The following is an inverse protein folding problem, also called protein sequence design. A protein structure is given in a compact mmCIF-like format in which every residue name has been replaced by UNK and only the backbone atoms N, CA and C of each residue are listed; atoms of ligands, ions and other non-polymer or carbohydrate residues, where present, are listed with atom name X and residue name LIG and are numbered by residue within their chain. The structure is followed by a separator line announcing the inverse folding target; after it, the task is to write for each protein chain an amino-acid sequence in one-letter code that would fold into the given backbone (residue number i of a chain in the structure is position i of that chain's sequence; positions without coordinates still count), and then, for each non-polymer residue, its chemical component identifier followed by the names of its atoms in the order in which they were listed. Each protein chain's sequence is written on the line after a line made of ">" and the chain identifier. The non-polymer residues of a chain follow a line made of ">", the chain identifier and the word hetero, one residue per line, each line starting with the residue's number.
data_IF_303492493732
#
_entry.id   IF_303492493732
#
_cell.length_a   1.000
_cell.length_b   1.000
_cell.length_c   1.000
_cell.angle_alpha   90.00
_cell.angle_beta   90.00
_cell.angle_gamma   90.00
#
_symmetry.space_group_name_H-M   'P 1'
#
loop_
_entity.id
_entity.type
_entity.pdbx_description
1 polymer ?
#
# COMPACT_ATOMS: atom_id res chain seq x y z
N UNK A 1 7.42 24.72 -6.45
CA UNK A 1 6.70 24.31 -7.54
C UNK A 1 5.09 25.85 -7.07
N UNK A 2 4.58 26.19 -8.32
CA UNK A 2 3.43 26.77 -8.18
C UNK A 2 2.30 26.29 -8.82
N UNK A 3 1.30 26.59 -8.23
CA UNK A 3 -0.05 26.35 -8.85
C UNK A 3 -1.34 27.41 -9.10
N UNK A 4 -1.82 27.78 -10.72
CA UNK A 4 -2.78 28.69 -10.89
C UNK A 4 -3.47 28.42 -11.03
N UNK A 5 -4.84 28.62 -9.84
CA UNK A 5 -6.24 28.14 -9.84
C UNK A 5 -7.42 28.84 -10.49
N UNK A 6 -6.67 29.97 -11.52
CA UNK A 6 -7.57 30.72 -11.65
C UNK A 6 -7.79 30.16 -13.53
N UNK A 7 -6.53 29.96 -14.08
CA UNK A 7 -6.52 30.21 -15.14
C UNK A 7 -6.54 28.21 -15.55
N UNK A 8 -7.26 28.03 -16.88
CA UNK A 8 -6.80 27.04 -17.70
C UNK A 8 -6.08 27.16 -18.72
N UNK A 9 -5.35 26.40 -19.77
CA UNK A 9 -4.97 24.87 -18.94
C UNK A 9 -3.73 24.86 -18.38
N UNK A 10 -3.10 25.47 -17.69
CA UNK A 10 -1.90 25.54 -17.09
C UNK A 10 -2.15 25.33 -15.94
N UNK A 11 -2.64 24.02 -14.80
CA UNK A 11 -2.38 24.55 -13.59
C UNK A 11 -1.00 24.31 -13.18
N UNK A 12 0.18 23.81 -13.56
CA UNK A 12 1.37 24.38 -12.70
C UNK A 12 2.51 25.20 -13.50
N UNK A 13 3.01 26.67 -12.86
CA UNK A 13 3.34 27.16 -13.18
C UNK A 13 5.15 27.74 -13.49
N UNK A 14 5.72 26.80 -12.92
CA UNK A 14 6.51 26.63 -12.53
C UNK A 14 7.57 25.81 -11.58
N UNK A 15 8.72 26.29 -10.82
CA UNK A 15 9.44 26.06 -10.41
C UNK A 15 9.94 27.62 -9.35
N UNK A 16 9.86 27.46 -8.05
CA UNK A 16 10.35 28.90 -7.13
C UNK A 16 11.60 28.22 -6.61
N UNK A 17 12.58 29.20 -6.69
CA UNK A 17 13.06 29.06 -5.79
C UNK A 17 13.06 30.55 -4.36
N UNK A 18 13.87 29.50 -3.03
CA UNK A 18 13.66 30.69 -1.84
C UNK A 18 14.84 30.44 -1.33
N UNK A 19 15.64 30.85 -0.53
CA UNK A 19 16.53 30.75 0.34
C UNK A 19 16.28 30.28 1.56
N UNK A 20 16.54 29.62 2.30
CA UNK A 20 16.16 29.24 3.78
C UNK A 20 17.51 29.60 4.72
N UNK A 21 17.04 30.22 5.74
CA UNK A 21 17.98 30.67 6.07
C UNK A 21 17.85 29.32 7.85
N UNK A 22 18.82 28.49 7.96
CA UNK A 22 19.01 27.53 8.66
C UNK A 22 18.87 27.83 10.60
N UNK A 23 19.56 29.34 10.71
CA UNK A 23 19.59 29.55 12.11
C UNK A 23 18.75 30.46 12.30
N UNK A 24 17.51 30.53 11.55
CA UNK A 24 16.01 31.36 11.73
C UNK A 24 15.24 30.46 11.61
N UNK A 25 14.96 29.06 11.05
CA UNK A 25 14.30 28.14 11.07
C UNK A 25 13.27 28.71 9.93
N UNK A 26 13.88 29.28 8.92
CA UNK A 26 12.99 30.26 8.07
C UNK A 26 13.28 30.77 6.98
N UNK A 27 11.89 30.78 5.85
CA UNK A 27 12.65 31.03 4.32
C UNK A 27 12.79 32.64 4.14
N UNK A 28 14.01 32.59 3.50
CA UNK A 28 14.16 34.01 3.61
C UNK A 28 14.54 34.90 2.18
N UNK A 29 14.82 36.31 2.18
CA UNK A 29 15.12 36.97 0.82
C UNK A 29 14.16 37.00 -0.38
N UNK A 30 14.55 36.77 -1.50
CA UNK A 30 13.21 37.13 -2.87
C UNK A 30 12.74 35.72 -2.98
N UNK A 31 11.53 35.72 -3.52
CA UNK A 31 11.13 34.32 -4.04
C UNK A 31 11.00 34.23 -5.87
N UNK A 32 11.40 33.51 -6.16
CA UNK A 32 11.11 33.43 -7.23
C UNK A 32 11.03 32.70 -8.32
N UNK A 33 10.12 32.15 -9.64
CA UNK A 33 10.49 31.12 -10.40
C UNK A 33 10.97 31.47 -11.23
N UNK A 34 12.17 30.59 -11.16
CA UNK A 34 13.27 29.94 -11.92
C UNK A 34 13.38 29.25 -13.19
N UNK A 35 12.59 28.15 -12.89
CA UNK A 35 11.64 27.65 -14.42
C UNK A 35 10.95 27.09 -14.62
N UNK A 36 10.17 27.72 -15.83
CA UNK A 36 8.83 27.35 -16.10
C UNK A 36 8.61 26.10 -16.86
N UNK A 37 9.45 24.97 -17.21
CA UNK A 37 8.95 23.12 -17.37
C UNK A 37 9.43 23.47 -19.18
N UNK A 38 9.14 22.38 -19.82
CA UNK A 38 8.68 22.15 -21.21
C UNK A 38 7.58 22.32 -21.84
N UNK A 39 7.51 21.75 -22.80
CA UNK A 39 6.21 21.86 -23.37
C UNK A 39 5.30 20.74 -23.03
N UNK A 40 5.90 19.49 -22.13
CA UNK A 40 5.48 18.77 -21.40
C UNK A 40 4.09 19.25 -20.26
N UNK A 41 4.73 20.30 -19.58
CA UNK A 41 4.01 20.42 -18.86
C UNK A 41 3.97 19.90 -17.50
N UNK A 42 2.95 20.05 -16.30
CA UNK A 42 3.26 19.73 -15.37
C UNK A 42 4.09 19.20 -14.85
N UNK A 43 4.95 20.65 -14.56
CA UNK A 43 6.27 20.94 -14.11
C UNK A 43 6.34 20.81 -12.58
N UNK A 44 6.98 19.42 -12.00
CA UNK A 44 7.18 19.11 -10.66
C UNK A 44 8.90 18.61 -9.80
N UNK A 45 8.85 18.27 -8.95
CA UNK A 45 9.59 16.95 -8.44
C UNK A 45 10.95 18.37 -8.76
N UNK A 46 11.37 19.28 -8.45
CA UNK A 46 12.40 20.08 -8.47
C UNK A 46 13.68 19.14 -7.34
N UNK A 47 14.67 18.97 -8.02
CA UNK A 47 16.16 18.99 -7.66
C UNK A 47 17.02 19.59 -7.86
N UNK A 48 17.86 20.34 -6.96
CA UNK A 48 18.83 20.77 -7.43
C UNK A 48 20.01 20.26 -7.37
N UNK A 49 21.68 20.12 -8.08
CA UNK A 49 22.61 19.66 -8.09
C UNK A 49 23.96 20.72 -8.87
N UNK A 50 25.05 20.77 -7.98
CA UNK A 50 25.77 21.63 -8.39
C UNK A 50 26.99 20.61 -9.01
N UNK A 51 27.52 20.65 -10.06
CA UNK A 51 28.55 20.36 -10.89
C UNK A 51 29.68 20.90 -11.82
N UNK A 52 30.54 21.25 -12.13
CA UNK A 52 31.22 21.93 -12.92
C UNK A 52 31.05 23.27 -13.18
N UNK A 53 30.58 24.14 -12.03
CA UNK A 53 30.40 25.58 -12.43
C UNK A 53 29.04 25.69 -12.66
N UNK A 54 27.86 24.04 -12.46
CA UNK A 54 26.71 24.49 -13.17
C UNK A 54 26.05 24.55 -11.96
N UNK A 55 24.52 25.12 -11.96
CA UNK A 55 23.60 24.71 -11.28
C UNK A 55 22.69 23.76 -11.97
N UNK A 56 22.47 22.29 -11.84
CA UNK A 56 21.65 21.29 -12.44
C UNK A 56 20.24 21.18 -11.74
N UNK A 57 18.82 21.44 -12.65
CA UNK A 57 18.01 21.52 -12.23
C UNK A 57 17.15 20.45 -12.69
N UNK A 58 16.76 18.92 -12.51
CA UNK A 58 16.02 18.08 -12.52
C UNK A 58 14.59 17.89 -11.67
N UNK A 59 13.47 17.96 -12.76
CA UNK A 59 12.49 18.03 -12.88
C UNK A 59 11.29 16.67 -12.94
N UNK A 60 10.49 16.74 -12.52
CA UNK A 60 9.35 15.96 -13.33
C UNK A 60 8.00 16.95 -14.49
N UNK A 61 7.77 16.02 -15.19
CA UNK A 61 7.08 16.78 -16.13
C UNK A 61 6.26 15.41 -16.74
N UNK A 62 4.74 15.89 -17.47
CA UNK A 62 3.85 15.27 -17.72
C UNK A 62 3.05 14.25 -17.03
N UNK A 63 2.89 14.95 -15.72
CA UNK A 63 2.32 14.16 -14.57
C UNK A 63 2.63 12.67 -14.52
N UNK A 64 2.07 12.18 -13.38
CA UNK A 64 2.80 10.58 -12.49
C UNK A 64 2.20 9.54 -13.62
N UNK A 65 1.37 9.62 -14.90
CA UNK A 65 0.50 9.08 -15.34
C UNK A 65 1.32 8.29 -16.87
N UNK A 66 0.87 8.03 -18.01
CA UNK A 66 1.62 7.33 -18.76
C UNK A 66 2.42 8.40 -19.52
N UNK A 67 2.06 9.82 -19.07
CA UNK A 67 3.00 10.75 -19.96
C UNK A 67 4.71 10.98 -19.14
N UNK A 68 4.47 10.36 -18.12
CA UNK A 68 5.83 10.68 -17.06
C UNK A 68 7.24 10.96 -17.79
N UNK A 69 7.78 11.89 -16.92
CA UNK A 69 9.38 11.88 -17.43
C UNK A 69 9.93 12.85 -16.59
N UNK A 70 11.29 12.80 -16.71
CA UNK A 70 12.01 13.67 -15.61
C UNK A 70 13.04 14.72 -16.72
N UNK A 71 12.72 15.60 -16.72
CA UNK A 71 13.39 16.90 -17.49
C UNK A 71 14.74 17.28 -16.74
N UNK A 72 15.68 17.86 -17.37
CA UNK A 72 17.39 18.17 -17.05
C UNK A 72 17.15 19.24 -17.23
N UNK A 73 17.66 20.24 -16.71
CA UNK A 73 18.00 22.14 -16.74
C UNK A 73 19.29 22.14 -16.24
N UNK A 74 19.99 23.35 -16.97
CA UNK A 74 21.43 23.72 -16.13
C UNK A 74 21.32 25.27 -16.07
N UNK A 75 22.32 26.09 -15.20
CA UNK A 75 22.36 27.37 -15.20
C UNK A 75 23.93 27.67 -14.55
N UNK A 76 24.30 28.43 -14.92
CA UNK A 76 25.77 29.17 -14.35
C UNK A 76 25.41 29.87 -13.14
N UNK A 77 24.10 30.69 -13.27
CA UNK A 77 23.64 31.22 -11.89
C UNK A 77 22.58 30.29 -11.32
N UNK A 78 22.05 30.51 -9.97
CA UNK A 78 21.23 29.67 -9.67
C UNK A 78 19.65 30.09 -9.77
N UNK A 79 19.48 31.27 -10.28
CA UNK A 79 18.63 32.17 -10.42
C UNK A 79 18.13 31.92 -11.80
N UNK A 80 19.10 31.47 -12.79
CA UNK A 80 18.55 30.94 -13.68
C UNK A 80 18.86 31.97 -15.00
N UNK A 81 18.70 32.54 -16.61
CA UNK A 81 17.52 31.17 -16.80
C UNK A 81 18.71 29.65 -17.18
N UNK A 82 17.58 28.89 -17.07
CA UNK A 82 18.11 27.25 -17.41
C UNK A 82 18.06 27.11 -18.27
N UNK A 83 18.75 26.38 -19.30
CA UNK A 83 18.83 26.17 -20.33
C UNK A 83 18.45 24.41 -20.43
N UNK A 84 17.60 24.01 -21.62
CA UNK A 84 16.95 22.86 -21.05
C UNK A 84 18.07 21.65 -21.92
N UNK A 85 18.47 20.19 -21.52
CA UNK A 85 19.01 19.30 -21.93
C UNK A 85 18.83 19.38 -23.26
N UNK A 86 19.88 18.65 -24.06
CA UNK A 86 19.11 18.33 -25.55
C UNK A 86 18.68 17.20 -25.99
N UNK A 87 18.21 16.27 -25.44
CA UNK A 87 17.68 15.54 -24.97
C UNK A 87 16.29 15.71 -24.35
N UNK A 88 15.90 17.03 -23.86
CA UNK A 88 14.55 17.15 -23.28
C UNK A 88 14.52 16.55 -22.01
N UNK A 89 14.32 15.56 -22.14
CA UNK A 89 13.95 14.07 -21.16
C UNK A 89 14.60 13.52 -21.15
N UNK A 90 15.41 13.64 -20.11
CA UNK A 90 16.58 12.60 -19.98
C UNK A 90 16.12 10.89 -19.52
N UNK A 91 15.01 10.78 -19.03
CA UNK A 91 14.54 9.49 -18.80
C UNK A 91 12.48 9.77 -19.14
N UNK A 92 12.13 8.35 -19.56
CA UNK A 92 11.09 8.79 -20.50
C UNK A 92 10.34 7.51 -20.77
N UNK A 93 9.13 6.76 -20.82
CA UNK A 93 8.66 5.83 -21.52
C UNK A 93 7.33 6.31 -21.99
N UNK A 94 6.69 7.31 -22.21
CA UNK A 94 5.72 7.69 -22.49
C UNK A 94 5.45 7.52 -23.98
N UNK A 95 6.98 7.47 -24.84
CA UNK A 95 6.28 7.04 -26.48
C UNK A 95 6.79 5.85 -26.53
N UNK A 96 7.01 4.93 -25.48
CA UNK A 96 7.37 3.42 -25.43
C UNK A 96 6.59 2.45 -24.33
N UNK A 97 5.58 1.71 -25.36
CA UNK A 97 4.39 1.75 -24.51
C UNK A 97 4.50 0.05 -24.15
N UNK A 98 5.87 -1.05 -25.03
CA UNK A 98 5.92 -1.97 -24.70
C UNK A 98 6.96 -1.59 -24.10
N UNK A 99 7.90 -1.06 -23.45
CA UNK A 99 8.63 -0.87 -22.09
C UNK A 99 8.42 -1.62 -20.93
N UNK A 100 8.75 -2.40 -20.04
CA UNK A 100 8.23 -3.25 -19.46
C UNK A 100 8.44 -2.32 -17.83
N UNK A 101 9.02 -1.12 -17.71
CA UNK A 101 8.82 0.01 -16.96
C UNK A 101 8.34 1.39 -17.24
N UNK A 102 6.87 1.35 -17.18
CA UNK A 102 6.08 2.45 -17.71
C UNK A 102 5.91 4.09 -16.76
N UNK A 103 5.42 4.73 -16.66
CA UNK A 103 5.04 5.91 -16.21
C UNK A 103 6.60 6.79 -15.34
N UNK A 104 7.64 6.29 -15.98
CA UNK A 104 8.92 6.74 -15.42
C UNK A 104 9.46 7.90 -15.68
N UNK A 105 9.61 8.59 -14.21
CA UNK A 105 9.85 10.21 -13.85
C UNK A 105 9.78 10.23 -12.23
N UNK A 106 9.99 11.55 -12.01
CA UNK A 106 9.93 11.93 -10.63
C UNK A 106 11.12 11.32 -10.05
N UNK A 107 12.60 11.41 -10.29
CA UNK A 107 13.83 11.25 -10.55
C UNK A 107 14.61 12.09 -8.98
N UNK A 108 15.78 11.70 -9.07
CA UNK A 108 16.87 11.70 -7.92
C UNK A 108 18.15 11.37 -8.55
N UNK A 109 18.85 12.14 -8.30
CA UNK A 109 20.26 11.73 -9.05
C UNK A 109 21.62 11.41 -7.54
N UNK A 110 22.13 10.26 -7.62
CA UNK A 110 23.07 9.93 -6.58
C UNK A 110 24.12 9.41 -7.25
N UNK A 111 25.52 9.70 -6.66
CA UNK A 111 26.83 9.31 -7.02
C UNK A 111 26.73 7.90 -6.09
N UNK A 112 27.27 6.86 -6.65
CA UNK A 112 28.10 5.85 -5.61
C UNK A 112 28.95 6.08 -4.36
N UNK A 113 28.80 4.65 -3.61
CA UNK A 113 29.93 5.57 -2.64
C UNK A 113 31.53 5.44 -2.79
N UNK A 114 31.84 4.72 -3.94
CA UNK A 114 33.03 5.21 -4.45
C UNK A 114 33.37 6.35 -5.59
N UNK A 115 32.37 7.05 -5.82
CA UNK A 115 31.89 8.26 -7.05
C UNK A 115 32.30 7.75 -8.43
N UNK A 116 32.32 6.58 -8.76
CA UNK A 116 32.86 6.29 -10.03
C UNK A 116 31.48 6.22 -10.96
N UNK A 117 30.41 5.83 -10.63
CA UNK A 117 29.46 5.66 -10.85
C UNK A 117 28.14 6.70 -10.74
N UNK A 118 27.27 7.39 -11.70
CA UNK A 118 25.95 8.23 -11.14
C UNK A 118 24.97 7.25 -11.84
N UNK A 119 23.93 7.67 -10.84
CA UNK A 119 22.82 6.48 -10.92
C UNK A 119 21.50 7.82 -10.97
N UNK A 120 20.48 7.32 -11.79
CA UNK A 120 18.77 8.28 -11.74
C UNK A 120 18.05 6.96 -10.86
N UNK A 121 17.25 7.54 -10.00
CA UNK A 121 16.51 6.57 -9.21
C UNK A 121 15.29 7.40 -9.63
N UNK A 122 14.34 6.66 -10.20
CA UNK A 122 12.84 7.13 -10.36
C UNK A 122 11.81 6.08 -9.95
N UNK A 123 10.94 6.98 -9.83
CA UNK A 123 9.46 6.20 -9.79
C UNK A 123 9.04 5.31 -11.38
N UNK A 124 8.51 4.09 -11.35
CA UNK A 124 8.00 3.30 -12.42
C UNK A 124 6.45 2.54 -12.20
N UNK A 125 5.85 2.17 -12.87
CA UNK A 125 4.53 1.36 -12.71
C UNK A 125 4.99 0.41 -13.93
N UNK A 126 4.14 -1.14 -13.77
CA UNK A 126 4.50 -1.92 -14.42
C UNK A 126 2.87 -2.61 -14.53
N UNK A 127 2.09 -1.78 -15.54
CA UNK A 127 0.71 -2.26 -15.83
C UNK A 127 0.42 -3.83 -16.53
N UNK A 128 -0.51 -4.35 -15.84
CA UNK A 128 -0.78 -5.78 -16.51
C UNK A 128 -2.40 -5.82 -17.16
N UNK A 129 -2.49 -6.40 -18.13
CA UNK A 129 -4.00 -6.53 -18.68
C UNK A 129 -3.22 -5.43 -19.94
N UNK A 130 -4.33 -5.41 -20.99
CA UNK A 130 -4.66 -4.27 -22.11
C UNK A 130 -5.03 -3.26 -21.08
N UNK A 131 -5.95 -2.87 -20.26
CA UNK A 131 -6.75 -2.15 -19.07
C UNK A 131 -5.40 -1.78 -18.78
N UNK A 132 -3.89 -1.32 -19.26
CA UNK A 132 -2.90 -1.14 -18.48
C UNK A 132 -3.35 -0.57 -16.70
N UNK A 133 -3.57 -1.72 -15.55
CA UNK A 133 -3.94 -1.30 -14.60
C UNK A 133 -2.11 -1.50 -13.84
N UNK A 134 -1.78 -1.16 -13.01
CA UNK A 134 -0.52 -0.76 -11.95
C UNK A 134 -1.13 -1.64 -10.41
N UNK A 135 -1.38 -3.05 -10.48
CA UNK A 135 -1.52 -3.33 -9.15
C UNK A 135 -0.42 -3.10 -8.05
N UNK A 136 0.44 -2.98 -7.78
CA UNK A 136 1.61 -2.63 -7.28
C UNK A 136 1.99 -1.42 -6.90
N UNK A 137 0.84 -0.05 -7.53
CA UNK A 137 1.66 1.48 -7.59
C UNK A 137 2.50 1.75 -8.08
N UNK A 138 3.00 2.48 -7.95
CA UNK A 138 4.53 3.48 -8.80
C UNK A 138 5.01 2.38 -7.69
N UNK A 139 6.26 1.93 -8.12
CA UNK A 139 7.76 1.28 -7.59
C UNK A 139 8.41 1.79 -7.79
N UNK A 140 9.69 2.15 -7.29
CA UNK A 140 11.32 2.50 -7.36
C UNK A 140 12.06 1.94 -8.17
N UNK A 141 12.59 2.52 -8.93
CA UNK A 141 13.53 1.74 -9.74
C UNK A 141 15.04 3.23 -10.19
N UNK A 142 16.25 2.54 -10.61
CA UNK A 142 17.12 2.69 -10.88
C UNK A 142 17.93 2.67 -12.48
N UNK A 143 18.62 3.82 -12.90
CA UNK A 143 19.10 3.50 -14.07
C UNK A 143 20.82 4.03 -13.79
N UNK A 144 21.94 3.50 -14.56
CA UNK A 144 22.68 4.11 -14.78
C UNK A 144 23.17 5.49 -15.69
N UNK A 145 23.97 5.85 -15.50
CA UNK A 145 23.31 7.64 -15.85
C UNK A 145 25.43 7.73 -16.56
N UNK A 146 26.14 8.28 -17.91
CA UNK A 146 27.13 8.85 -17.94
C UNK A 146 26.98 10.40 -18.05
N UNK A 147 27.80 11.43 -17.58
CA UNK A 147 28.37 12.42 -17.67
C UNK A 147 29.10 12.55 -18.80
N UNK A 148 28.31 13.15 -20.12
CA UNK A 148 29.22 13.47 -21.17
C UNK A 148 30.72 14.54 -21.24
N UNK A 149 31.37 14.54 -22.21
CA UNK A 149 31.99 15.91 -22.42
C UNK A 149 31.40 17.31 -22.68
N UNK A 150 30.43 17.15 -23.06
CA UNK A 150 29.47 18.17 -22.70
C UNK A 150 28.79 18.76 -21.40
N UNK A 151 29.26 17.79 -20.42
CA UNK A 151 28.99 18.43 -19.21
C UNK A 151 27.57 18.22 -18.69
N UNK A 152 26.64 17.04 -19.57
CA UNK A 152 25.27 16.66 -20.10
C UNK A 152 24.83 15.53 -18.84
N UNK A 153 24.38 15.07 -18.10
CA UNK A 153 23.86 13.95 -18.07
C UNK A 153 22.72 13.14 -18.52
N UNK A 154 23.58 11.61 -19.01
CA UNK A 154 22.16 10.61 -20.23
C UNK A 154 22.22 9.58 -19.32
N UNK A 155 21.05 9.22 -18.89
CA UNK A 155 20.69 7.34 -18.93
C UNK A 155 21.26 6.62 -19.89
N UNK A 156 22.14 6.01 -19.46
CA UNK A 156 22.81 4.77 -20.44
C UNK A 156 22.27 4.02 -21.29
N UNK A 157 22.19 3.90 -22.20
CA UNK A 157 21.51 3.45 -23.12
C UNK A 157 19.93 3.84 -23.91
N UNK A 158 19.87 5.37 -23.38
CA UNK A 158 18.58 5.87 -23.74
C UNK A 158 17.67 6.47 -22.78
N UNK A 159 16.66 7.36 -23.12
CA UNK A 159 15.80 7.69 -22.06
C UNK A 159 14.80 6.53 -21.66
N UNK A 160 14.95 6.07 -22.76
CA UNK A 160 14.02 4.79 -22.52
C UNK A 160 14.70 3.48 -21.02
N UNK A 161 13.76 3.77 -20.22
CA UNK A 161 14.35 2.56 -18.86
C UNK A 161 14.29 1.30 -18.88
N UNK A 162 15.74 0.98 -18.70
CA UNK A 162 16.09 -0.18 -18.79
C UNK A 162 15.62 -1.21 -17.43
N UNK A 163 15.31 -2.51 -17.90
CA UNK A 163 14.69 -3.10 -16.55
C UNK A 163 15.90 -3.78 -16.09
N UNK A 164 16.92 -3.83 -16.33
CA UNK A 164 17.98 -5.03 -15.89
C UNK A 164 19.50 -3.65 -16.28
N UNK A 165 19.60 -3.29 -14.88
CA UNK A 165 20.93 -2.34 -14.14
C UNK A 165 21.77 -2.75 -13.39
N UNK A 166 23.09 -2.57 -13.73
CA UNK A 166 24.15 -3.16 -13.34
C UNK A 166 24.68 -2.16 -11.93
N UNK A 167 24.51 -2.52 -10.63
CA UNK A 167 24.08 -1.83 -9.58
C UNK A 167 25.79 -2.37 -8.34
N UNK A 168 26.31 -1.92 -7.64
CA UNK A 168 27.41 -2.06 -6.86
C UNK A 168 26.34 -2.40 -5.50
N UNK A 169 25.93 -4.05 -5.88
CA UNK A 169 25.31 -4.59 -4.91
C UNK A 169 24.48 -6.10 -5.63
N UNK A 170 24.52 -7.37 -4.45
CA UNK A 170 23.84 -8.53 -4.85
C UNK A 170 22.57 -8.42 -4.85
N UNK A 171 21.74 -9.17 -5.87
CA UNK A 171 20.62 -9.50 -5.91
C UNK A 171 20.15 -10.75 -5.15
N UNK A 172 19.36 -10.48 -3.55
CA UNK A 172 19.12 -11.71 -3.03
C UNK A 172 17.38 -11.89 -3.44
N UNK A 173 17.32 -12.85 -4.50
CA UNK A 173 16.40 -13.82 -5.09
C UNK A 173 15.50 -14.43 -4.16
N UNK A 174 16.40 -15.07 -3.13
CA UNK A 174 15.08 -16.13 -2.02
C UNK A 174 15.03 -15.26 -0.87
N UNK A 175 15.45 -14.51 -0.86
CA UNK A 175 15.00 -13.54 0.17
C UNK A 175 13.72 -12.68 -0.08
N UNK A 176 13.82 -12.12 -1.93
CA UNK A 176 12.51 -11.42 -2.28
C UNK A 176 11.36 -12.56 -2.32
N UNK A 177 11.43 -13.86 -2.46
CA UNK A 177 10.63 -15.29 -2.31
C UNK A 177 9.99 -15.96 -1.22
N UNK A 178 10.77 -15.29 -0.21
CA UNK A 178 10.55 -16.18 0.64
C UNK A 178 8.71 -15.37 1.21
N UNK A 179 8.14 -16.75 1.86
CA UNK A 179 6.83 -16.75 2.95
C UNK A 179 7.75 -15.35 3.83
N UNK A 180 6.25 -14.81 4.58
CA UNK A 180 6.67 -13.95 5.57
C UNK A 180 5.42 -14.19 6.38
N UNK A 181 5.33 -15.10 7.53
CA UNK A 181 4.61 -15.00 8.38
C UNK A 181 4.99 -14.29 9.53
N UNK A 182 3.86 -13.59 10.03
CA UNK A 182 3.51 -12.77 11.14
C UNK A 182 2.84 -13.34 12.43
N UNK A 183 3.36 -14.36 13.18
CA UNK A 183 3.14 -13.92 14.83
C UNK A 183 3.03 -13.19 16.30
N UNK A 184 1.61 -12.36 15.97
CA UNK A 184 1.54 -11.32 16.90
C UNK A 184 2.39 -11.48 18.20
N UNK A 185 3.17 -12.32 18.82
CA UNK A 185 3.75 -12.15 19.83
C UNK A 185 4.37 -10.65 20.97
N UNK A 186 3.97 -10.25 21.37
CA UNK A 186 4.88 -9.12 22.28
C UNK A 186 6.37 -9.06 22.18
N UNK A 187 6.69 -7.85 21.57
CA UNK A 187 8.49 -8.42 21.75
C UNK A 187 8.71 -8.62 23.33
N UNK A 188 9.94 -9.81 23.23
CA UNK A 188 10.60 -9.41 24.49
C UNK A 188 11.23 -8.30 25.14
N UNK A 189 11.17 -7.89 25.67
CA UNK A 189 11.69 -7.01 26.72
C UNK A 189 12.99 -6.55 26.20
N UNK A 190 14.06 -7.42 25.27
CA UNK A 190 15.06 -7.47 25.12
C UNK A 190 15.46 -6.73 23.86
N UNK A 191 14.51 -6.68 22.91
CA UNK A 191 14.25 -5.92 21.55
C UNK A 191 14.70 -4.77 21.06
N UNK A 192 14.36 -3.42 22.47
CA UNK A 192 14.31 -2.15 22.23
C UNK A 192 15.84 -1.71 22.25
N UNK A 193 16.44 -1.57 20.66
CA UNK A 193 17.48 -1.52 20.43
C UNK A 193 17.75 0.07 20.89
N UNK A 194 18.56 0.62 21.84
CA UNK A 194 19.22 1.94 22.20
C UNK A 194 19.66 2.74 21.12
N UNK A 195 18.53 3.64 20.85
CA UNK A 195 19.08 4.59 20.01
C UNK A 195 17.82 6.00 20.52
N UNK A 196 17.10 5.70 22.01
CA UNK A 196 16.69 6.70 22.58
C UNK A 196 17.17 7.70 23.96
N UNK A 197 17.60 8.47 22.57
CA UNK A 197 18.62 9.45 23.48
C UNK A 197 17.19 10.64 24.07
N UNK A 198 17.82 10.70 25.31
CA UNK A 198 16.72 11.82 26.21
C UNK A 198 15.48 12.91 25.91
N UNK A 199 14.56 12.07 25.71
CA UNK A 199 13.74 13.30 25.65
C UNK A 199 13.12 13.73 27.06
N UNK A 200 12.61 14.11 27.47
CA UNK A 200 11.32 13.82 28.58
C UNK A 200 10.26 14.48 28.11
N UNK A 201 8.99 13.10 27.38
CA UNK A 201 8.10 13.51 26.96
C UNK A 201 7.21 12.16 26.97
N UNK A 202 5.89 12.39 27.75
CA UNK A 202 4.73 11.89 27.74
C UNK A 202 4.90 10.39 27.89
N UNK A 203 4.25 9.52 29.18
CA UNK A 203 3.78 8.32 29.63
C UNK A 203 2.58 7.52 28.42
N UNK A 204 2.34 8.43 27.21
CA UNK A 204 1.41 8.17 26.23
C UNK A 204 2.13 7.74 24.72
N UNK A 205 3.45 7.46 24.58
CA UNK A 205 4.22 6.70 23.39
C UNK A 205 3.56 5.41 23.68
N UNK A 206 3.28 5.06 22.37
CA UNK A 206 1.90 3.85 21.46
C UNK A 206 2.98 2.41 21.20
N UNK A 207 3.13 1.98 22.52
CA UNK A 207 4.14 0.61 23.05
C UNK A 207 2.91 -0.46 21.78
N UNK A 208 2.45 -0.52 21.14
CA UNK A 208 1.95 -1.42 20.19
C UNK A 208 2.07 -0.96 19.03
N UNK A 209 2.24 -0.28 18.39
CA UNK A 209 2.36 0.34 16.95
C UNK A 209 3.69 0.43 17.04
N UNK A 210 4.57 0.41 18.39
CA UNK A 210 6.15 0.49 17.67
C UNK A 210 6.77 -0.70 17.78
N UNK A 211 5.77 -1.59 18.46
CA UNK A 211 6.31 -3.44 18.09
C UNK A 211 5.48 -3.64 16.57
N UNK A 212 4.74 -3.33 16.33
CA UNK A 212 4.15 -4.08 15.12
C UNK A 212 5.48 -3.97 14.00
N UNK A 213 5.29 -5.27 12.82
CA UNK A 213 6.37 -5.21 11.84
C UNK A 213 6.00 -4.25 11.05
N UNK A 214 7.14 -3.83 10.45
CA UNK A 214 7.49 -2.74 9.46
C UNK A 214 6.64 -3.18 8.19
N UNK A 215 6.03 -3.72 8.18
CA UNK A 215 5.36 -4.13 6.80
C UNK A 215 4.21 -3.89 7.18
N UNK A 216 3.56 -3.48 8.13
CA UNK A 216 1.91 -3.42 8.46
C UNK A 216 2.03 -1.86 8.82
N UNK A 217 0.73 -1.19 8.15
CA UNK A 217 0.82 0.48 8.51
C UNK A 217 -0.94 -0.27 8.23
N UNK A 218 -1.66 1.38 8.98
CA UNK A 218 -2.97 1.39 9.28
C UNK A 218 -3.42 2.85 8.54
N UNK A 219 -4.67 3.35 8.58
CA UNK A 219 -4.85 4.50 7.56
C UNK A 219 -5.17 5.66 8.88
N UNK A 220 -4.00 6.55 8.58
CA UNK A 220 -4.66 8.05 8.98
C UNK A 220 -4.58 8.42 10.45
N UNK A 221 -5.38 7.71 11.49
CA UNK A 221 -5.27 7.90 12.74
C UNK A 221 -3.72 8.01 13.26
N UNK A 222 -3.60 9.11 14.62
CA UNK A 222 -2.72 9.53 14.95
C UNK A 222 -2.92 8.78 16.27
N UNK A 223 -3.92 7.86 16.60
CA UNK A 223 -4.38 7.26 17.86
C UNK A 223 -4.48 5.68 17.38
N UNK A 224 -2.66 5.03 17.54
CA UNK A 224 -3.63 3.33 17.05
C UNK A 224 -4.00 2.64 18.33
N UNK A 225 -3.59 3.04 19.54
CA UNK A 225 -4.01 2.09 20.45
C UNK A 225 -5.63 2.03 20.63
N UNK A 226 -6.32 2.94 20.00
CA UNK A 226 -7.99 2.84 19.52
C UNK A 226 -8.21 1.98 18.80
N UNK A 227 -7.55 1.77 18.08
CA UNK A 227 -7.66 0.46 16.67
C UNK A 227 -7.32 -0.68 17.03
N UNK A 228 -5.75 -1.07 17.40
CA UNK A 228 -5.38 -1.85 17.69
C UNK A 228 -4.42 -2.21 19.34
N UNK A 229 -4.41 -3.25 19.40
CA UNK A 229 -3.08 -3.72 20.65
C UNK A 229 -2.30 -5.17 20.19
N UNK A 230 -1.51 -5.14 20.93
CA UNK A 230 -0.43 -6.49 20.52
C UNK A 230 -0.17 -6.94 22.12
N UNK A 231 -1.17 -6.08 23.02
CA UNK A 231 -1.08 -6.78 24.92
C UNK A 231 -1.72 -6.96 25.45
N UNK A 232 -3.04 -6.66 24.60
CA UNK A 232 -4.22 -7.49 25.29
C UNK A 232 -4.69 -8.86 25.47
N UNK A 233 -4.13 -9.18 24.06
CA UNK A 233 -4.16 -10.78 24.25
C UNK A 233 -2.64 -11.55 23.97
N UNK A 234 -2.27 -11.89 24.26
CA UNK A 234 -0.59 -12.41 24.30
C UNK A 234 -0.47 -12.72 22.95
N UNK A 235 0.21 -13.24 21.70
CA UNK A 235 0.37 -13.89 20.99
C UNK A 235 -0.55 -13.74 19.67
N UNK A 236 -1.55 -12.54 19.93
CA UNK A 236 -2.23 -11.70 18.63
C UNK A 236 -2.57 -10.75 18.86
N UNK A 237 -2.82 -10.30 17.25
CA UNK A 237 -3.23 -8.68 17.10
C UNK A 237 -4.68 -8.70 17.81
N UNK A 238 -4.91 -7.94 18.54
CA UNK A 238 -6.64 -7.55 18.34
C UNK A 238 -6.78 -6.02 18.01
N UNK A 239 -8.12 -6.25 17.04
CA UNK A 239 -8.14 -4.99 16.04
C UNK A 239 -9.48 -4.67 17.12
N UNK A 240 -10.04 -3.30 17.39
CA UNK A 240 -11.54 -3.24 17.82
C UNK A 240 -12.23 -2.85 16.84
N UNK A 241 -13.29 -3.21 16.83
CA UNK A 241 -13.89 -3.14 15.77
C UNK A 241 -14.81 -1.30 15.36
N UNK A 242 -14.38 -0.78 14.55
CA UNK A 242 -14.45 0.91 14.50
C UNK A 242 -15.51 1.03 13.44
N UNK A 243 -15.05 2.23 12.48
CA UNK A 243 -15.67 2.75 11.45
C UNK A 243 -15.45 1.37 10.09
N UNK A 244 -16.78 1.96 9.32
CA UNK A 244 -16.80 0.92 7.94
C UNK A 244 -15.53 1.33 7.41
N UNK A 245 -15.00 0.28 6.43
CA UNK A 245 -14.08 0.09 5.40
C UNK A 245 -14.22 1.50 4.53
N UNK A 246 -15.60 2.45 4.10
CA UNK A 246 -15.40 3.56 3.41
C UNK A 246 -14.97 4.57 4.25
N UNK A 247 -14.49 4.54 5.51
CA UNK A 247 -14.51 5.94 6.48
C UNK A 247 -13.19 6.72 6.06
N UNK A 248 -13.28 8.09 6.44
CA UNK A 248 -11.51 8.49 6.22
C UNK A 248 -11.01 8.92 7.45
N UNK A 249 -11.87 8.24 8.67
CA UNK A 249 -11.41 8.63 10.02
C UNK A 249 -10.86 7.05 10.73
N UNK A 250 -11.54 6.39 11.52
CA UNK A 250 -10.84 5.07 12.38
C UNK A 250 -11.74 3.86 11.89
N UNK A 251 -10.24 4.01 10.68
CA UNK A 251 -10.77 2.22 10.13
C UNK A 251 -9.58 1.62 11.41
N UNK A 252 -10.14 0.19 11.59
CA UNK A 252 -9.53 -0.41 12.35
C UNK A 252 -9.28 -1.77 11.44
N UNK A 253 -8.09 -1.35 10.23
CA UNK A 253 -7.53 -1.55 9.51
C UNK A 253 -5.99 -1.52 9.32
N UNK A 254 -5.63 -3.41 9.62
CA UNK A 254 -3.76 -3.07 9.40
C UNK A 254 -3.70 -3.98 8.54
N UNK A 255 -2.49 -3.31 7.78
CA UNK A 255 -2.57 -4.06 5.74
C UNK A 255 -0.66 -3.91 5.66
N UNK A 256 -0.81 -4.72 4.87
CA UNK A 256 0.53 -4.26 3.87
C UNK A 256 0.43 -4.71 2.91
N UNK A 257 1.49 -3.85 2.04
CA UNK A 257 1.62 -3.66 0.37
C UNK A 257 1.69 -5.02 -0.58
N UNK A 258 0.84 -4.97 -1.02
CA UNK A 258 0.89 -5.81 -2.06
C UNK A 258 2.19 -5.61 -2.68
N UNK A 259 3.55 -6.55 -2.78
CA UNK A 259 4.76 -6.57 -3.67
C UNK A 259 4.94 -7.22 -4.61
N UNK A 260 4.37 -8.40 -5.16
CA UNK A 260 3.87 -9.58 -6.46
C UNK A 260 3.21 -9.24 -7.21
N UNK A 261 3.18 -9.49 -8.43
CA UNK A 261 1.55 -9.35 -8.96
C UNK A 261 0.85 -11.18 -8.77
N UNK A 262 1.81 -11.89 -7.96
CA UNK A 262 0.55 -13.26 -7.89
C UNK A 262 1.42 -13.23 -6.14
N UNK A 263 0.36 -14.16 -5.36
CA UNK A 263 0.88 -14.27 -3.98
C UNK A 263 -0.36 -15.03 -3.65
N UNK A 264 -0.18 -15.56 -2.48
CA UNK A 264 -1.26 -16.13 -1.39
C UNK A 264 -1.36 -15.50 -0.05
N UNK A 265 -2.10 -15.09 0.63
CA UNK A 265 -2.33 -14.39 1.83
C UNK A 265 -3.61 -15.04 2.94
N UNK A 266 -3.22 -15.05 4.20
CA UNK A 266 -3.74 -15.63 4.76
C UNK A 266 -4.26 -15.00 6.35
N UNK A 267 -5.08 -14.62 6.89
CA UNK A 267 -5.22 -14.48 8.31
C UNK A 267 -6.07 -15.59 9.54
N UNK A 268 -5.66 -15.82 10.86
CA UNK A 268 -6.11 -16.56 11.42
C UNK A 268 -6.93 -15.87 12.23
N UNK A 269 -8.39 -15.77 12.55
CA UNK A 269 -9.04 -15.24 13.33
C UNK A 269 -9.11 -16.07 14.39
N UNK A 270 -8.84 -15.89 15.88
CA UNK A 270 -8.97 -16.53 17.12
C UNK A 270 -10.37 -17.07 17.27
N UNK A 271 -10.63 -18.39 18.34
CA UNK A 271 -11.68 -18.24 19.21
C UNK A 271 -12.54 -17.09 19.95
N UNK A 272 -13.65 -17.13 20.06
CA UNK A 272 -14.63 -16.26 21.01
C UNK A 272 -14.72 -14.91 19.88
N UNK A 273 -14.75 -14.87 18.57
CA UNK A 273 -15.22 -13.81 17.78
C UNK A 273 -16.62 -14.06 17.27
N UNK A 274 -17.54 -13.51 18.10
CA UNK A 274 -18.50 -13.81 18.27
C UNK A 274 -19.85 -12.48 18.04
N UNK A 275 -19.75 -11.84 16.59
CA UNK A 275 -20.47 -10.72 16.17
C UNK A 275 -22.35 -10.85 16.70
N UNK A 276 -22.86 -10.12 17.34
CA UNK A 276 -23.91 -9.83 17.88
C UNK A 276 -24.95 -9.56 16.97
N UNK A 277 -24.47 -9.17 15.69
CA UNK A 277 -25.66 -8.57 14.65
C UNK A 277 -24.75 -8.13 13.57
N UNK A 278 -25.54 -7.50 11.81
CA UNK A 278 -24.45 -7.33 10.30
C UNK A 278 -23.83 -6.39 10.59
N UNK A 279 -23.64 -5.44 11.98
CA UNK A 279 -22.97 -4.50 12.10
C UNK A 279 -21.60 -4.51 12.40
N UNK A 280 -21.25 -5.81 13.24
CA UNK A 280 -20.00 -5.98 13.27
C UNK A 280 -19.53 -7.13 12.56
N UNK A 281 -17.83 -6.93 12.07
CA UNK A 281 -17.52 -8.23 11.30
C UNK A 281 -15.90 -7.65 11.46
N UNK A 282 -15.21 -8.61 10.72
CA UNK A 282 -14.10 -9.01 10.57
C UNK A 282 -13.46 -9.69 9.81
N UNK A 283 -11.97 -9.48 9.10
CA UNK A 283 -11.50 -10.73 8.52
C UNK A 283 -10.57 -9.83 7.41
N UNK A 284 -10.55 -10.79 6.61
CA UNK A 284 -9.64 -10.66 5.65
C UNK A 284 -9.86 -9.68 4.45
N UNK A 285 -8.84 -8.37 4.55
CA UNK A 285 -8.99 -7.86 3.01
C UNK A 285 -8.15 -7.78 2.01
N UNK A 286 -8.43 -7.06 0.93
CA UNK A 286 -7.44 -6.71 -0.05
C UNK A 286 -7.69 -5.57 -0.73
N UNK A 287 -7.23 -4.24 -0.61
CA UNK A 287 -7.64 -2.78 -0.12
C UNK A 287 -6.81 -1.76 -1.31
N UNK A 288 -7.17 -0.78 -1.66
CA UNK A 288 -7.02 -0.03 -2.13
C UNK A 288 -6.83 1.75 -2.16
N UNK A 289 -8.68 1.66 -1.96
CA UNK A 289 -9.18 2.87 -1.09
C UNK A 289 -10.65 2.55 -0.35
N UNK A 290 -10.92 3.66 0.09
CA UNK A 290 -12.66 3.11 0.41
C UNK A 290 -13.87 2.94 -0.54
N UNK A 291 -12.88 2.95 -1.89
CA UNK A 291 -13.94 2.92 -2.88
C UNK A 291 -13.20 1.56 -4.13
N UNK A 292 -12.53 0.95 -3.82
CA UNK A 292 -11.91 -0.06 -4.40
C UNK A 292 -11.40 -1.03 -3.03
N UNK A 293 -12.20 -2.18 -3.17
CA UNK A 293 -11.74 -3.22 -1.81
C UNK A 293 -12.65 -4.14 -2.18
N UNK A 294 -11.75 -5.60 -1.63
CA UNK A 294 -12.65 -6.81 -1.62
C UNK A 294 -12.43 -7.33 0.36
N UNK A 295 -13.08 -7.62 0.50
CA UNK A 295 -12.86 -7.99 2.32
C UNK A 295 -13.77 -9.41 2.74
N UNK A 296 -13.30 -10.18 2.51
CA UNK A 296 -14.25 -11.87 3.50
C UNK A 296 -13.89 -11.53 4.59
N UNK A 297 -15.33 -11.62 5.09
CA UNK A 297 -15.47 -11.23 6.78
C UNK A 297 -16.65 -12.20 7.31
N UNK A 298 -16.09 -12.55 8.86
CA UNK A 298 -17.47 -13.23 9.13
C UNK A 298 -17.92 -12.20 9.94
N UNK A 299 -19.31 -12.19 9.75
CA UNK A 299 -20.31 -11.48 10.22
C UNK A 299 -21.29 -11.91 11.00
N UNK A 300 -22.43 -11.40 12.13
CA UNK A 300 -23.64 -11.52 12.76
C UNK A 300 -25.24 -12.00 11.63
N UNK A 301 -25.67 -12.50 11.81
CA UNK A 301 -26.82 -13.27 10.69
C UNK A 301 -28.29 -12.35 11.27
N UNK A 302 -28.34 -10.91 12.62
CA UNK A 302 -29.26 -10.53 12.73
C UNK A 302 -29.13 -9.06 12.16
N UNK A 303 -30.12 -8.98 11.56
CA UNK A 303 -30.29 -7.65 10.80
C UNK A 303 -31.55 -7.22 11.56
N UNK A 304 -32.49 -7.78 12.79
CA UNK A 304 -34.12 -7.29 13.04
C UNK A 304 -33.44 -6.72 14.67
N UNK A 305 -33.35 -5.38 14.98
CA UNK A 305 -33.73 -4.76 16.04
C UNK A 305 -34.62 -4.66 16.79
N UNK A 306 -36.09 -4.87 15.91
CA UNK A 306 -37.01 -4.20 16.11
C UNK A 306 -38.09 -5.21 16.17
N UNK A 307 -37.91 -6.01 16.33
CA UNK A 307 -38.89 -7.59 16.08
C UNK A 307 -38.56 -8.24 17.60
N UNK A 308 -39.09 -7.91 18.63
CA UNK A 308 -39.07 -8.57 20.12
C UNK A 308 -39.44 -9.84 19.62
N UNK A 309 -40.46 -10.21 18.74
CA UNK A 309 -40.72 -12.19 18.71
C UNK A 309 -39.32 -13.09 17.50
N UNK A 310 -38.62 -12.48 17.47
CA UNK A 310 -37.26 -13.30 17.08
C UNK A 310 -36.74 -13.75 18.47
N UNK A 311 -36.10 -14.95 18.12
CA UNK A 311 -35.69 -16.15 19.67
C UNK A 311 -34.38 -15.37 19.75
N UNK A 312 -34.13 -15.24 20.85
CA UNK A 312 -32.55 -14.70 21.52
C UNK A 312 -31.71 -15.42 21.06
N UNK A 313 -31.90 -16.78 20.43
CA UNK A 313 -31.47 -18.25 19.42
C UNK A 313 -30.88 -17.55 18.45
N UNK A 314 -31.39 -16.61 17.51
CA UNK A 314 -30.14 -15.78 16.32
C UNK A 314 -29.48 -14.96 16.83
N UNK A 315 -29.14 -14.70 17.56
CA UNK A 315 -27.85 -13.29 18.24
C UNK A 315 -26.43 -14.82 18.56
N UNK A 316 -25.54 -14.87 18.05
CA UNK A 316 -24.10 -15.50 17.43
C UNK A 316 -24.15 -16.65 16.34
N UNK A 317 -25.12 -16.68 15.67
CA UNK A 317 -25.02 -16.90 14.51
C UNK A 317 -24.28 -16.20 13.52
N UNK A 318 -22.97 -16.79 12.86
CA UNK A 318 -22.38 -16.34 12.04
C UNK A 318 -21.89 -16.85 10.64
N UNK A 319 -21.55 -15.73 10.08
CA UNK A 319 -21.95 -16.31 8.37
C UNK A 319 -20.51 -15.57 7.87
N UNK A 320 -19.62 -16.00 6.64
CA UNK A 320 -19.04 -16.05 6.11
C UNK A 320 -19.94 -14.97 4.79
N UNK A 321 -19.30 -13.62 4.80
CA UNK A 321 -19.61 -12.25 3.49
C UNK A 321 -18.72 -11.95 2.58
N UNK A 322 -18.44 -11.78 1.54
CA UNK A 322 -17.88 -10.61 0.82
C UNK A 322 -18.69 -9.50 0.37
N UNK A 323 -17.98 -8.61 0.89
CA UNK A 323 -18.06 -7.35 1.17
C UNK A 323 -16.81 -6.77 -0.08
N UNK A 324 -17.25 -6.29 -1.72
CA UNK A 324 -16.34 -5.06 -2.38
C UNK A 324 -16.96 -3.65 -2.77
N UNK A 325 -16.22 -2.97 -3.37
CA UNK A 325 -16.76 -1.82 -3.91
C UNK A 325 -15.57 -1.97 -4.65
N UNK A 326 -16.29 -1.33 -6.07
CA UNK A 326 -15.47 -1.82 -7.30
C UNK A 326 -15.42 -0.44 -8.21
N UNK A 327 -16.41 0.59 -7.54
CA UNK A 327 -16.36 1.85 -8.44
C UNK A 327 -15.72 3.18 -7.98
N UNK A 328 -15.56 4.05 -8.87
CA UNK A 328 -14.83 5.38 -8.53
C UNK A 328 -15.64 6.40 -8.12
N UNK A 329 -15.25 6.84 -7.48
CA UNK A 329 -16.26 8.64 -7.02
C UNK A 329 -16.94 9.15 -8.30
N UNK A 330 -18.06 9.54 -8.06
CA UNK A 330 -18.77 9.16 -6.92
C UNK A 330 -19.84 8.78 -7.15
N UNK A 331 -19.85 7.63 -7.90
CA UNK A 331 -20.56 6.27 -8.20
C UNK A 331 -19.72 4.75 -7.52
N UNK A 332 -19.23 5.08 -6.51
CA UNK A 332 -18.67 3.70 -5.84
C UNK A 332 -19.91 3.55 -4.57
N UNK A 333 -20.38 2.53 -4.73
CA UNK A 333 -21.33 1.71 -3.81
C UNK A 333 -21.05 0.40 -3.69
N UNK A 334 -21.26 -0.14 -2.63
CA UNK A 334 -21.13 -1.89 -2.27
C UNK A 334 -21.70 -2.30 -3.73
N UNK A 335 -21.36 -3.72 -4.14
CA UNK A 335 -21.66 -4.54 -5.37
C UNK A 335 -23.19 -4.90 -5.03
N UNK A 336 -24.18 -5.18 -6.15
CA UNK A 336 -25.01 -5.59 -5.66
C UNK A 336 -25.32 -6.35 -6.87
N UNK A 337 -25.97 -7.87 -6.93
CA UNK A 337 -26.35 -8.35 -5.77
C UNK A 337 -24.69 -9.00 -4.97
N UNK A 338 -25.29 -9.09 -3.61
CA UNK A 338 -24.03 -9.93 -2.76
C UNK A 338 -23.79 -11.10 -3.37
N UNK A 339 -22.31 -11.61 -3.09
CA UNK A 339 -22.29 -13.38 -2.70
C UNK A 339 -23.08 -13.79 -1.55
N UNK A 340 -24.24 -14.96 -1.71
CA UNK A 340 -24.61 -15.46 -1.14
C UNK A 340 -24.03 -15.78 0.15
N UNK A 341 -24.70 -15.07 1.36
CA UNK A 341 -23.22 -15.35 2.96
C UNK A 341 -23.38 -17.21 2.56
N UNK A 342 -22.18 -17.25 3.56
CA UNK A 342 -22.22 -18.93 3.98
C UNK A 342 -22.26 -19.19 5.52
N UNK A 343 -23.21 -20.08 5.80
CA UNK A 343 -23.42 -20.21 6.89
C UNK A 343 -21.93 -20.90 7.80
N UNK A 344 -21.94 -20.10 8.79
CA UNK A 344 -20.79 -20.35 9.62
C UNK A 344 -21.46 -21.41 11.25
N UNK A 345 -20.73 -22.90 11.70
CA UNK A 345 -21.55 -23.00 12.80
C UNK A 345 -21.44 -22.51 13.70
N UNK A 346 -22.72 -22.58 14.72
CA UNK A 346 -23.18 -21.44 15.66
C UNK A 346 -22.18 -21.59 16.40
N UNK A 347 -22.01 -20.90 18.04
CA UNK A 347 -21.05 -20.51 18.97
C UNK A 347 -21.67 -21.73 20.20
N UNK A 348 -22.42 -22.47 19.78
CA UNK A 348 -22.65 -23.93 20.81
C UNK A 348 -22.15 -25.02 20.16
N UNK A 349 -21.46 -24.58 18.80
CA UNK A 349 -21.55 -26.07 17.57
C UNK A 349 -19.76 -26.17 17.55
N UNK A 350 -19.14 -24.54 17.59
CA UNK A 350 -17.93 -24.51 16.94
C UNK A 350 -17.16 -23.12 17.54
N UNK A 351 -16.24 -23.01 18.58
CA UNK A 351 -15.35 -22.09 18.67
C UNK A 351 -13.86 -22.32 18.48
N UNK A 352 -13.90 -23.20 17.51
CA UNK A 352 -12.26 -22.99 16.60
C UNK A 352 -11.82 -21.96 16.01
N UNK A 353 -10.56 -22.07 15.45
CA UNK A 353 -10.25 -20.63 14.59
C UNK A 353 -11.11 -20.94 13.04
N UNK A 354 -10.33 -20.06 12.50
CA UNK A 354 -10.95 -19.58 11.05
C UNK A 354 -10.06 -18.96 10.60
N UNK A 355 -9.80 -19.78 9.72
CA UNK A 355 -8.88 -19.06 8.85
C UNK A 355 -8.80 -18.72 7.69
N UNK A 356 -9.16 -17.04 7.09
CA UNK A 356 -9.40 -16.27 5.75
C UNK A 356 -8.42 -16.32 5.22
N UNK A 357 -8.11 -16.55 3.77
CA UNK A 357 -7.38 -16.79 2.48
C UNK A 357 -7.75 -16.07 1.34
N UNK A 358 -6.87 -15.84 0.39
CA UNK A 358 -6.92 -15.34 -0.57
C UNK A 358 -5.43 -15.54 -1.31
N UNK A 359 -6.04 -15.76 -2.87
CA UNK A 359 -4.84 -16.17 -3.84
C UNK A 359 -5.03 -14.89 -4.96
N UNK A 360 -3.99 -14.10 -5.18
CA UNK A 360 -3.97 -13.36 -6.57
C UNK A 360 -3.35 -13.89 -7.22
N UNK A 361 -3.39 -13.99 -8.59
CA UNK A 361 -2.66 -14.49 -10.01
C UNK A 361 -3.59 -13.34 -10.80
N UNK A 362 -2.51 -12.69 -10.79
CA UNK A 362 -2.14 -11.12 -11.63
C UNK A 362 -3.72 -10.42 -11.03
N UNK A 363 -4.24 -10.55 -12.92
CA UNK A 363 -5.69 -9.56 -12.22
C UNK A 363 -6.59 -10.93 -11.41
N UNK A 364 -6.98 -11.50 -11.04
CA UNK A 364 -7.59 -12.54 -10.25
C UNK A 364 -7.61 -12.85 -8.86
N UNK A 365 -8.51 -12.49 -8.04
CA UNK A 365 -8.53 -13.02 -6.67
C UNK A 365 -9.43 -14.61 -6.71
N UNK A 366 -9.27 -15.19 -5.68
CA UNK A 366 -9.96 -16.09 -5.48
C UNK A 366 -10.06 -16.10 -3.55
N UNK A 367 -11.06 -16.09 -2.63
CA UNK A 367 -11.32 -16.21 -1.39
C UNK A 367 -11.56 -17.58 -0.68
N UNK A 368 -10.68 -17.97 -0.10
CA UNK A 368 -11.18 -18.90 0.50
C UNK A 368 -11.12 -19.45 1.99
N UNK A 369 -11.40 -20.23 3.00
CA UNK A 369 -11.82 -20.21 4.37
C UNK A 369 -11.76 -21.81 4.82
N UNK A 370 -11.15 -22.32 5.90
CA UNK A 370 -11.06 -23.14 6.25
C UNK A 370 -11.46 -22.76 8.29
N UNK A 371 -11.93 -23.95 8.93
CA UNK A 371 -12.44 -24.41 10.16
C UNK A 371 -11.84 -25.08 10.64
N UNK A 372 -11.02 -24.77 11.98
CA UNK A 372 -10.02 -25.74 12.95
C UNK A 372 -10.65 -27.20 13.06
N UNK A 373 -10.08 -28.04 13.20
CA UNK A 373 -10.70 -29.62 13.31
C UNK A 373 -10.34 -30.11 14.64
N UNK A 374 -11.14 -29.78 14.94
CA UNK A 374 -11.48 -30.01 16.55
C UNK A 374 -12.20 -31.78 17.16
N UNK A 375 -12.40 -32.68 15.95
CA UNK A 375 -12.35 -33.79 16.47
C UNK A 375 -11.58 -34.71 16.72
N UNK A 376 -10.02 -34.52 16.84
CA UNK A 376 -8.75 -34.95 16.79
C UNK A 376 -8.41 -34.37 18.80
N UNK A 377 -8.66 -33.54 19.08
CA UNK A 377 -8.06 -32.49 20.64
C UNK A 377 -8.94 -33.06 21.96
N UNK A 378 -8.74 -34.27 21.66
CA UNK A 378 -9.00 -35.33 23.11
C UNK A 378 -7.89 -35.47 23.92
N UNK A 379 -7.13 -34.00 24.34
CA UNK A 379 -6.39 -34.12 25.66
C UNK A 379 -5.82 -32.48 25.71
N UNK A 380 -6.59 -32.29 27.48
CA UNK A 380 -6.24 -31.32 28.39
C UNK A 380 -4.37 -31.05 28.13
N UNK A 381 -3.79 -30.15 27.32
CA UNK A 381 -3.15 -28.88 27.66
C UNK A 381 -3.00 -28.02 26.82
N UNK A 382 -4.00 -27.04 26.82
CA UNK A 382 -3.86 -25.41 26.22
C UNK A 382 -2.74 -25.33 25.91
N UNK A 383 -2.04 -25.28 24.48
CA UNK A 383 -1.19 -23.90 24.47
C UNK A 383 -0.21 -25.02 23.44
N UNK A 384 -0.14 -26.24 23.19
CA UNK A 384 1.33 -26.94 22.12
C UNK A 384 1.10 -27.76 21.19
N UNK A 385 -0.41 -28.06 20.79
CA UNK A 385 -0.26 -28.97 19.71
C UNK A 385 -0.31 -28.52 18.66
N UNK A 386 -0.05 -28.74 17.80
CA UNK A 386 -0.09 -27.83 15.87
C UNK A 386 -1.92 -27.60 16.00
N UNK A 387 -2.14 -26.87 15.15
CA UNK A 387 -3.55 -25.97 14.71
C UNK A 387 -3.82 -27.60 13.76
N UNK A 388 -4.74 -28.00 13.32
CA UNK A 388 -5.03 -29.03 12.68
C UNK A 388 -6.32 -28.15 11.65
N UNK A 389 -6.23 -27.69 10.49
CA UNK A 389 -7.39 -27.10 9.49
C UNK A 389 -8.32 -28.35 9.21
N UNK A 390 -9.71 -28.26 8.65
CA UNK A 390 -9.86 -29.14 8.19
C UNK A 390 -10.14 -29.17 6.43
N UNK A 391 -11.04 -28.87 5.54
CA UNK A 391 -10.77 -29.02 4.19
C UNK A 391 -10.85 -27.25 3.97
N UNK A 392 -10.07 -26.71 3.19
CA UNK A 392 -9.68 -25.58 2.63
C UNK A 392 -11.14 -25.35 1.50
N UNK A 393 -11.77 -24.29 1.96
CA UNK A 393 -13.04 -24.29 1.03
C UNK A 393 -13.30 -23.00 0.09
N UNK A 394 -13.58 -22.69 -0.96
CA UNK A 394 -13.72 -21.31 -2.04
C UNK A 394 -14.94 -20.97 -1.53
N UNK A 395 -15.07 -20.01 -1.49
CA UNK A 395 -16.29 -18.79 -1.21
C UNK A 395 -16.37 -17.73 -2.44
N UNK A 396 -17.51 -17.51 -2.49
CA UNK A 396 -17.40 -16.47 -4.01
C UNK A 396 -17.15 -16.87 -5.24
N UNK A 397 -17.17 -15.95 -6.13
CA UNK A 397 -16.63 -16.26 -8.00
C UNK A 397 -15.04 -15.86 -7.79
N UNK A 398 -14.69 -15.62 -8.61
CA UNK A 398 -13.30 -15.30 -9.29
C UNK A 398 -13.37 -13.42 -9.27
N UNK A 399 -12.84 -12.80 -8.83
CA UNK A 399 -12.61 -11.26 -8.51
C UNK A 399 -12.00 -10.60 -9.56
N UNK A 400 -12.42 -9.54 -10.09
CA UNK A 400 -11.30 -8.44 -10.95
C UNK A 400 -10.68 -8.30 -9.87
N UNK A 401 -8.85 -8.47 -9.53
CA UNK A 401 -8.09 -8.11 -8.34
C UNK A 401 -7.46 -6.87 -8.82
N UNK A 402 -7.55 -6.46 -10.76
CA UNK A 402 -7.05 -5.46 -10.79
C UNK A 402 -7.64 -3.98 -10.71
N UNK A 403 -8.73 -3.72 -9.99
CA UNK A 403 -9.30 -2.79 -9.86
C UNK A 403 -8.74 -1.87 -8.59
N UNK A 404 -7.68 -3.04 -7.67
CA UNK A 404 -6.77 -2.15 -6.83
C UNK A 404 -5.83 -1.45 -7.65
N UNK A 405 -5.74 -0.53 -8.30
CA UNK A 405 -4.40 -0.27 -8.96
C UNK A 405 -4.79 1.47 -8.70
N UNK A 406 -3.75 2.37 -9.20
CA UNK A 406 -3.89 3.69 -9.36
C UNK A 406 -4.94 4.02 -10.43
N UNK A 407 -5.10 3.22 -11.42
CA UNK A 407 -6.00 3.38 -12.35
C UNK A 407 -7.73 3.16 -11.97
N UNK A 408 -7.86 2.91 -11.03
CA UNK A 408 -9.01 2.98 -10.71
C UNK A 408 -9.53 3.37 -9.50
N UNK A 409 -8.62 4.32 -8.22
CA UNK A 409 -8.77 4.63 -7.55
C UNK A 409 -9.43 6.38 -7.74
N UNK A 410 -10.86 6.76 -7.37
CA UNK A 410 -11.28 7.77 -7.05
C UNK A 410 -11.29 8.80 -8.08
N UNK A 411 -11.63 8.30 -8.94
CA UNK A 411 -11.03 9.27 -10.30
C UNK A 411 -11.96 10.79 -10.67
N UNK A 412 -11.63 11.75 -11.10
CA UNK A 412 -11.81 13.21 -11.17
C UNK A 412 -11.77 13.91 -9.55
N UNK A 413 -12.31 13.26 -8.44
CA UNK A 413 -12.25 14.24 -7.30
C UNK A 413 -11.23 14.06 -6.54
N UNK A 414 -10.61 12.76 -6.34
CA UNK A 414 -9.33 12.44 -5.57
C UNK A 414 -8.20 11.79 -6.06
N UNK A 415 -7.25 12.21 -5.90
CA UNK A 415 -5.83 11.35 -6.82
C UNK A 415 -5.49 9.89 -5.97
N UNK A 416 -4.85 9.34 -7.09
CA UNK A 416 -4.34 7.58 -6.57
C UNK A 416 -2.96 7.34 -6.94
N UNK A 417 -2.52 7.68 -5.85
CA UNK A 417 -1.19 7.34 -5.73
C UNK A 417 -0.38 6.50 -4.89
N UNK A 418 -1.48 5.62 -4.24
CA UNK A 418 -0.72 3.94 -3.49
C UNK A 418 0.12 2.86 -4.06
N UNK A 419 -1.80 1.85 -4.20
CA UNK A 419 -1.41 0.69 -4.38
C UNK A 419 -2.08 -0.03 -3.57
N UNK A 420 -2.06 -1.66 -4.50
CA UNK A 420 -2.83 -2.36 -3.37
C UNK A 420 -2.33 -2.87 -2.06
N UNK A 421 -2.76 -2.92 -1.19
CA UNK A 421 -2.36 -3.55 0.02
C UNK A 421 -3.31 -5.15 0.29
N UNK A 422 -3.12 -6.05 1.58
CA UNK A 422 -3.18 -7.14 2.14
C UNK A 422 -3.40 -6.92 3.27
N UNK A 423 -4.49 -6.98 4.15
CA UNK A 423 -4.23 -7.13 5.58
C UNK A 423 -5.36 -8.17 6.38
N UNK A 424 -5.67 -7.44 7.73
CA UNK A 424 -6.77 -7.74 8.50
C UNK A 424 -7.78 -6.67 8.83
N UNK A 425 -8.88 -6.74 9.09
CA UNK A 425 -9.91 -5.61 9.37
C UNK A 425 -10.97 -5.80 10.45
N UNK A 426 -11.42 -4.81 10.89
CA UNK A 426 -12.13 -5.23 12.27
C UNK A 426 -13.98 -4.02 12.11
N UNK A 427 -15.10 -4.11 11.94
CA UNK A 427 -15.56 -2.57 11.73
C UNK A 427 -16.84 -3.25 13.15
N UNK A 428 -16.90 -2.41 13.34
CA UNK A 428 -18.74 -2.52 14.88
C UNK A 428 -19.22 -1.34 14.94
N UNK A 429 -20.60 -0.80 13.60
CA UNK A 429 -20.85 -0.09 13.76
C UNK A 429 -21.88 0.07 14.80
N UNK A 430 -21.88 -0.99 15.80
CA UNK A 430 -22.56 -0.14 17.02
C UNK A 430 -21.93 0.84 17.90
N UNK A 431 -20.59 0.71 17.91
CA UNK A 431 -19.81 1.64 18.45
C UNK A 431 -19.34 1.15 19.37
N UNK A 432 -19.39 -0.60 19.60
CA UNK A 432 -19.35 -1.76 20.61
C UNK A 432 -17.72 -1.93 21.39
N UNK A 433 -17.02 -1.39 20.44
CA UNK A 433 -15.59 -1.99 20.11
C UNK A 433 -15.47 -3.26 20.32
N UNK A 434 -16.12 -4.40 19.35
CA UNK A 434 -16.19 -5.70 19.69
C UNK A 434 -14.32 -6.17 18.97
N UNK A 435 -14.01 -6.56 19.81
CA UNK A 435 -12.49 -7.40 19.26
C UNK A 435 -12.36 -8.72 18.77
N UNK A 436 -11.76 -8.26 17.32
CA UNK A 436 -11.24 -9.33 16.67
C UNK A 436 -9.84 -9.39 16.80
N UNK A 437 -9.16 -10.87 17.08
CA UNK A 437 -8.12 -11.29 17.38
C UNK A 437 -7.40 -12.01 16.59
N UNK A 438 -6.34 -11.72 15.78
CA UNK A 438 -5.40 -12.12 15.09
C UNK A 438 -4.50 -13.04 15.43
N UNK A 439 -3.56 -14.13 15.29
CA UNK A 439 -2.90 -14.66 16.04
C UNK A 439 -2.06 -15.17 14.96
N UNK A 440 -2.50 -15.29 13.43
CA UNK A 440 -1.37 -14.83 12.20
C UNK A 440 -2.05 -14.51 11.12
N UNK A 441 -1.08 -13.73 10.59
CA UNK A 441 -0.94 -13.03 9.24
C UNK A 441 0.28 -13.84 7.98
N UNK A 442 -0.04 -14.23 7.51
CA UNK A 442 0.68 -14.56 6.32
C UNK A 442 0.96 -14.74 4.76
N UNK A 443 2.05 -14.41 4.42
CA UNK A 443 2.00 -13.89 2.85
C UNK A 443 3.01 -14.67 2.54
N UNK A 444 2.50 -15.12 1.05
CA UNK A 444 3.45 -15.93 0.29
C UNK A 444 3.67 -15.27 -0.93
N UNK A 445 4.67 -15.00 -1.37
CA UNK A 445 5.04 -14.61 -2.91
C UNK A 445 4.65 -16.08 -3.88
N UNK A 446 4.28 -16.27 -4.97
CA UNK A 446 4.03 -17.20 -6.03
C UNK A 446 4.28 -16.42 -7.13
N UNK A 447 4.78 -17.31 -7.74
CA UNK A 447 5.53 -17.12 -9.51
C UNK A 447 4.24 -17.58 -10.25
N UNK A 448 3.73 -16.99 -10.51
CA UNK A 448 2.39 -17.49 -12.05
C UNK A 448 2.93 -17.08 -13.68
N UNK A 449 2.15 -18.13 -14.08
CA UNK A 449 2.83 -17.66 -15.87
C UNK A 449 1.74 -16.44 -16.10
N UNK A 450 1.15 -16.05 -15.57
CA UNK A 450 0.47 -14.32 -16.20
C UNK A 450 1.67 -13.19 -15.65
N UNK A 451 2.70 -13.41 -14.64
CA UNK A 451 3.42 -12.70 -13.97
C UNK A 451 4.09 -11.66 -15.31
N UNK A 452 4.01 -10.99 -15.31
CA UNK A 452 5.00 -10.00 -16.62
C UNK A 452 6.80 -9.56 -15.83
N UNK A 453 7.43 -10.01 -15.58
CA UNK A 453 8.83 -9.72 -14.58
C UNK A 453 9.95 -9.39 -15.95
N UNK A 454 9.40 -9.68 -17.14
CA UNK A 454 10.49 -9.52 -17.92
C UNK A 454 10.11 -9.45 -19.63
N UNK A 455 9.05 -8.44 -19.73
CA UNK A 455 8.29 -7.89 -20.77
C UNK A 455 9.41 -7.61 -22.11
#
# INVERSE_FOLDING_TARGET
>A
MICDHRRRPQFFEGIILQEFDAAKGAMVGPRKNIFRGTDLALVEGPHLYKRNGYYYLLTAEGGTAYGHACTLARSKDIWGPYEVHPDKHILTSKDSPFAALQRSGHGDIVDSPDGKSTYLVHLCGRPITQERRCVLGRETSIQECEWRDDDWLYVKNGPVPSLHVEVPGTRDEEAYWVEKRYTFSSPSPSAISSSAESSTASKDRDTAADSLHADFQWLRTPYPNRILSLSDTPGALTLYGRESPGSWFEQSLVARRQTHFSYDASAVLSPGYFPDDIRQFAGLTAYYCRFNFFYLAVSGTNDDFWDESLDIGSRGQRELLIMQSEGSYPHSKLARPMVEPVPLPSRDEFDGRIKLSLEIRADKLQFFYALEDLSSSSSSAAGKAPVKWGEQKKIGPVLDASILSDECGGHLAHGSFTGAFVGMAASDINGTALPARFEEFVYTPVKHQSDRYEI
#
